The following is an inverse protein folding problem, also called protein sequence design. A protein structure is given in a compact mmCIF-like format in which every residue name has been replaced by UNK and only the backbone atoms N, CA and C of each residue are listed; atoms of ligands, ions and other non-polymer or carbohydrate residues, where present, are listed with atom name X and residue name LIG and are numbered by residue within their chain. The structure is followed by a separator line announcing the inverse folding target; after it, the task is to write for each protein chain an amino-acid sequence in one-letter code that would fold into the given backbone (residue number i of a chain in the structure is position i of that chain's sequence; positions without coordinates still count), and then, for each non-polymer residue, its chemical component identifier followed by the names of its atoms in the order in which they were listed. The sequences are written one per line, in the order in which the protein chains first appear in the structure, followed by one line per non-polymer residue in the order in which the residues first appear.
data_IF_312959819524
#
_entry.id   IF_312959819524
#
_cell.length_a   1.000
_cell.length_b   1.000
_cell.length_c   1.000
_cell.angle_alpha   90.00
_cell.angle_beta   90.00
_cell.angle_gamma   90.00
#
_symmetry.space_group_name_H-M   'P 1'
#
loop_
_entity.id
_entity.type
_entity.pdbx_description
1 polymer ?
#
# COMPACT_ATOMS: atom_id res chain seq x y z
N UNK A 1 -41.56 -18.61 7.36
CA UNK A 1 -40.86 -19.80 7.66
C UNK A 1 -39.46 -18.79 8.29
N UNK A 2 -39.44 -18.60 9.32
CA UNK A 2 -38.72 -18.18 10.47
C UNK A 2 -36.75 -18.59 10.29
N UNK A 3 -36.42 -17.54 9.67
CA UNK A 3 -34.60 -18.57 10.56
C UNK A 3 -33.83 -16.19 11.08
N UNK A 4 -34.58 -16.31 12.10
CA UNK A 4 -34.10 -14.82 12.94
C UNK A 4 -32.92 -15.23 13.58
N UNK A 5 -32.09 -16.08 13.14
CA UNK A 5 -30.56 -16.54 14.00
C UNK A 5 -29.61 -15.49 13.70
N UNK A 6 -29.61 -14.84 13.26
CA UNK A 6 -28.10 -13.60 12.90
C UNK A 6 -28.49 -12.13 12.91
N UNK A 7 -29.89 -11.65 12.87
CA UNK A 7 -30.36 -10.25 12.79
C UNK A 7 -30.00 -9.91 14.28
N UNK A 8 -28.81 -8.97 14.47
CA UNK A 8 -28.32 -8.65 15.67
C UNK A 8 -29.35 -7.24 15.64
N UNK A 9 -29.94 -6.38 14.86
CA UNK A 9 -30.53 -4.96 14.82
C UNK A 9 -31.29 -4.28 13.75
N UNK A 10 -32.74 -4.44 13.59
CA UNK A 10 -32.79 -3.48 12.72
C UNK A 10 -33.56 -1.64 12.72
N UNK A 11 -32.77 -0.92 12.34
CA UNK A 11 -33.10 0.45 12.52
C UNK A 11 -33.33 1.56 11.32
N UNK A 12 -34.28 2.61 11.70
CA UNK A 12 -34.57 2.64 10.48
C UNK A 12 -34.80 4.83 10.96
N UNK A 13 -34.02 5.48 10.43
CA UNK A 13 -34.17 6.96 11.04
C UNK A 13 -34.69 8.13 10.03
N UNK A 14 -35.61 8.95 10.05
CA UNK A 14 -36.07 10.11 8.84
C UNK A 14 -34.78 10.71 8.92
N UNK A 15 -33.54 11.13 7.81
CA UNK A 15 -32.93 11.92 7.86
C UNK A 15 -33.03 13.21 6.49
N UNK A 16 -34.45 13.32 6.58
CA UNK A 16 -34.90 14.77 5.93
C UNK A 16 -36.44 14.19 5.57
N UNK A 17 -36.75 15.83 4.74
CA UNK A 17 -38.62 15.37 4.55
C UNK A 17 -39.28 14.19 4.27
N UNK A 18 -38.61 13.76 3.20
CA UNK A 18 -38.99 12.35 2.68
C UNK A 18 -37.45 11.39 2.61
N UNK A 19 -36.63 11.42 2.91
CA UNK A 19 -35.70 11.03 3.52
C UNK A 19 -35.22 9.61 4.32
N UNK A 20 -35.64 8.77 4.58
CA UNK A 20 -35.05 7.40 5.39
C UNK A 20 -33.96 6.41 4.93
N UNK A 21 -33.00 6.49 6.12
CA UNK A 21 -32.01 5.42 6.36
C UNK A 21 -32.31 4.53 6.97
N UNK A 22 -32.57 2.93 6.27
CA UNK A 22 -32.68 1.86 7.47
C UNK A 22 -31.54 1.02 7.34
N UNK A 23 -31.22 0.38 8.41
CA UNK A 23 -30.11 -0.02 8.56
C UNK A 23 -30.18 -1.58 9.55
N UNK A 24 -29.32 -2.12 8.78
CA UNK A 24 -29.80 -3.84 9.37
C UNK A 24 -28.08 -4.43 9.87
N UNK A 25 -27.75 -4.39 11.18
CA UNK A 25 -26.96 -5.63 11.62
C UNK A 25 -27.08 -6.72 11.79
N UNK A 26 -26.47 -7.63 10.46
CA UNK A 26 -26.42 -8.97 10.92
C UNK A 26 -25.53 -10.00 10.68
N UNK A 27 -25.02 -10.98 12.07
CA UNK A 27 -23.78 -11.86 11.77
C UNK A 27 -24.09 -13.19 11.12
N UNK A 28 -23.76 -12.95 9.85
CA UNK A 28 -23.91 -13.92 8.80
C UNK A 28 -23.46 -15.50 9.61
N UNK A 29 -24.10 -16.73 8.76
CA UNK A 29 -23.96 -17.79 9.01
C UNK A 29 -23.26 -18.31 7.85
N UNK A 30 -22.53 -19.65 7.70
CA UNK A 30 -22.46 -20.52 6.10
C UNK A 30 -23.44 -20.69 5.74
N UNK A 31 -24.73 -21.04 6.38
CA UNK A 31 -25.47 -21.13 5.28
C UNK A 31 -26.49 -20.26 4.90
N UNK A 32 -26.19 -18.74 5.34
CA UNK A 32 -26.82 -17.60 4.99
C UNK A 32 -26.36 -16.83 3.09
N UNK A 33 -24.54 -17.38 3.03
CA UNK A 33 -24.09 -16.93 2.02
C UNK A 33 -24.70 -17.83 0.33
N UNK A 34 -25.25 -17.09 -0.20
CA UNK A 34 -25.96 -17.33 -1.70
C UNK A 34 -27.01 -17.25 -1.37
N UNK A 35 -27.92 -17.12 0.26
CA UNK A 35 -28.97 -16.48 0.07
C UNK A 35 -29.87 -14.70 -0.27
N UNK A 36 -30.96 -15.15 -0.76
CA UNK A 36 -31.50 -13.60 -1.37
C UNK A 36 -32.30 -13.00 -0.09
N UNK A 37 -31.65 -11.72 -0.13
CA UNK A 37 -32.12 -10.91 0.90
C UNK A 37 -33.15 -10.09 0.29
N UNK A 38 -34.32 -9.60 0.98
CA UNK A 38 -35.65 -8.83 0.54
C UNK A 38 -35.53 -7.45 1.48
N UNK A 39 -35.25 -6.64 0.76
CA UNK A 39 -35.42 -4.98 1.34
C UNK A 39 -36.60 -4.17 1.13
N UNK A 40 -37.71 -4.17 2.14
CA UNK A 40 -38.79 -3.79 1.44
C UNK A 40 -39.22 -2.34 2.41
N UNK A 41 -39.70 -1.39 1.58
CA UNK A 41 -39.90 0.03 2.14
C UNK A 41 -41.51 0.27 1.70
N UNK A 42 -42.72 0.28 2.88
CA UNK A 42 -44.05 0.39 2.72
C UNK A 42 -44.66 1.36 3.25
N UNK A 43 -45.35 1.98 2.33
CA UNK A 43 -46.18 2.65 2.51
C UNK A 43 -47.90 2.83 2.01
N UNK A 44 -49.04 2.96 1.75
CA UNK A 44 -50.02 2.52 0.65
C UNK A 44 -50.07 1.21 -0.11
N UNK A 45 -48.43 1.27 -0.62
CA UNK A 45 -47.86 0.30 -1.38
C UNK A 45 -46.24 -0.18 -1.25
N UNK A 46 -46.21 -1.53 -1.90
CA UNK A 46 -45.04 -1.93 -1.37
C UNK A 46 -44.20 -1.89 -2.62
N UNK A 47 -42.78 -1.67 -1.95
CA UNK A 47 -41.50 -1.50 -3.01
C UNK A 47 -40.72 -2.81 -2.20
N UNK A 48 -40.53 -3.12 -3.40
CA UNK A 48 -39.12 -4.09 -2.84
C UNK A 48 -37.93 -4.38 -3.39
N UNK A 49 -36.52 -4.81 -3.10
CA UNK A 49 -35.67 -4.45 -3.65
C UNK A 49 -35.01 -5.83 -2.78
N UNK A 50 -33.82 -6.57 -4.16
CA UNK A 50 -33.16 -7.67 -3.14
C UNK A 50 -32.26 -8.08 -3.69
N UNK A 51 -31.17 -8.44 -2.79
CA UNK A 51 -29.25 -8.73 -2.99
C UNK A 51 -29.31 -10.56 -3.26
N UNK A 52 -28.21 -10.51 -2.86
CA UNK A 52 -27.95 -12.21 -2.81
C UNK A 52 -26.67 -11.75 -1.84
N UNK A 53 -26.74 -12.38 -0.79
CA UNK A 53 -25.49 -12.37 0.19
C UNK A 53 -24.16 -13.01 -0.25
N UNK A 54 -22.98 -12.35 -0.31
CA UNK A 54 -21.82 -13.06 -0.74
C UNK A 54 -20.69 -13.12 0.27
N UNK A 55 -19.65 -13.95 0.14
CA UNK A 55 -18.66 -13.38 0.78
C UNK A 55 -17.85 -12.73 0.44
N UNK A 56 -17.23 -12.31 1.67
CA UNK A 56 -16.07 -11.30 1.53
C UNK A 56 -15.00 -11.75 0.71
N UNK A 57 -14.48 -11.32 -0.73
CA UNK A 57 -13.32 -12.00 -0.97
C UNK A 57 -12.29 -11.28 -0.32
N UNK A 58 -11.30 -12.22 -0.70
CA UNK A 58 -9.38 -11.57 0.43
C UNK A 58 -9.29 -10.93 -1.18
N UNK A 59 -7.92 -10.05 -0.82
CA UNK A 59 -7.58 -8.58 -1.59
C UNK A 59 -7.33 -9.06 -2.84
N UNK A 60 -7.89 -8.42 -3.94
CA UNK A 60 -7.64 -8.37 -4.98
C UNK A 60 -5.97 -8.06 -5.92
N UNK A 61 -5.60 -8.60 -6.53
CA UNK A 61 -3.87 -8.29 -7.55
C UNK A 61 -3.78 -7.04 -7.11
N UNK A 62 -2.42 -6.54 -6.53
CA UNK A 62 -2.45 -4.97 -6.42
C UNK A 62 -1.78 -4.47 -7.53
N UNK A 63 -2.13 -3.54 -7.97
CA UNK A 63 -1.20 -2.58 -9.14
C UNK A 63 -0.43 -1.97 -9.11
N UNK A 64 0.91 -2.28 -9.34
CA UNK A 64 2.32 -1.79 -9.42
C UNK A 64 2.26 -0.25 -10.47
N UNK A 65 2.25 0.61 -9.80
CA UNK A 65 2.54 1.53 -11.11
C UNK A 65 3.94 1.75 -11.27
N UNK A 66 4.83 1.99 -10.10
CA UNK A 66 6.39 2.59 -10.39
C UNK A 66 7.18 1.77 -9.52
N UNK A 67 8.48 1.36 -10.07
CA UNK A 67 9.58 0.85 -9.12
C UNK A 67 11.09 1.46 -9.15
N UNK A 68 11.15 2.09 -8.31
CA UNK A 68 12.50 3.06 -7.90
C UNK A 68 13.70 2.12 -7.22
N UNK A 69 14.36 1.49 -7.82
CA UNK A 69 15.74 0.98 -6.91
C UNK A 69 16.32 2.03 -6.63
N UNK A 70 17.35 1.72 -5.54
CA UNK A 70 18.43 2.18 -5.12
C UNK A 70 19.40 1.57 -4.79
N UNK A 71 21.10 2.12 -4.63
CA UNK A 71 21.84 1.44 -4.17
C UNK A 71 21.62 0.04 -3.10
N UNK A 72 21.13 0.50 -2.06
CA UNK A 72 20.79 -0.53 -0.65
C UNK A 72 19.10 -1.17 -0.52
N UNK A 73 18.53 -0.82 -1.77
CA UNK A 73 16.92 -0.97 -1.57
C UNK A 73 15.98 -0.73 -2.57
N UNK A 74 14.90 -0.95 -2.64
CA UNK A 74 13.96 -0.78 -3.30
C UNK A 74 12.61 0.02 -3.17
N UNK A 75 12.03 1.31 -3.32
CA UNK A 75 10.84 1.75 -3.58
C UNK A 75 9.75 1.08 -4.28
N UNK A 76 8.63 0.72 -4.26
CA UNK A 76 7.31 0.28 -4.74
C UNK A 76 6.20 0.94 -4.65
N UNK A 77 6.08 1.39 -5.42
CA UNK A 77 4.42 2.59 -5.80
C UNK A 77 3.63 2.04 -6.14
N UNK A 78 2.06 1.38 -5.64
CA UNK A 78 1.01 1.02 -6.10
C UNK A 78 -0.48 1.64 -5.99
N UNK A 79 -1.37 0.96 -6.04
CA UNK A 79 -2.68 1.67 -6.23
C UNK A 79 -3.72 0.54 -5.86
N UNK A 80 -4.23 0.73 -4.50
CA UNK A 80 -5.51 -0.38 -3.81
C UNK A 80 -6.08 -0.56 -5.33
N UNK A 81 -6.94 -1.79 -5.29
CA UNK A 81 -7.99 -1.67 -6.15
C UNK A 81 -9.26 -1.71 -5.63
N UNK A 82 -9.76 -0.65 -6.22
CA UNK A 82 -10.82 0.10 -5.50
C UNK A 82 -12.36 -0.88 -5.02
N UNK A 83 -12.12 -2.81 -5.18
CA UNK A 83 -13.15 -3.83 -5.47
C UNK A 83 -12.74 -4.24 -4.12
N UNK A 84 -12.06 -3.78 -3.46
CA UNK A 84 -11.40 -4.85 -2.17
C UNK A 84 -12.65 -4.64 -0.72
N UNK A 85 -13.53 -5.73 -0.82
CA UNK A 85 -14.93 -5.79 0.41
C UNK A 85 -14.03 -5.50 1.69
N UNK A 86 -13.21 -5.70 1.98
CA UNK A 86 -12.57 -5.42 3.35
C UNK A 86 -11.46 -4.43 3.21
N UNK A 87 -10.86 -3.79 3.91
CA UNK A 87 -9.57 -3.46 4.35
C UNK A 87 -8.75 -4.30 4.22
N UNK A 88 -7.46 -3.70 3.26
CA UNK A 88 -6.00 -4.44 3.83
C UNK A 88 -6.24 -4.03 5.31
N UNK A 89 -5.06 -5.53 5.62
CA UNK A 89 -4.55 -5.22 6.76
C UNK A 89 -2.86 -5.14 6.66
N UNK A 90 -2.10 -5.64 6.20
CA UNK A 90 -0.71 -6.03 5.62
C UNK A 90 -0.50 -6.75 4.31
N UNK A 91 0.86 -6.00 4.19
CA UNK A 91 1.15 -6.54 2.80
C UNK A 91 2.39 -7.71 3.18
N UNK A 92 2.24 -8.79 2.21
CA UNK A 92 3.94 -9.75 2.62
C UNK A 92 4.20 -9.61 1.43
N UNK A 93 5.43 -8.93 1.70
CA UNK A 93 6.69 -9.22 0.58
C UNK A 93 7.82 -10.55 0.78
N UNK A 94 7.67 -11.42 -0.79
CA UNK A 94 8.99 -11.97 -0.54
C UNK A 94 10.02 -11.84 -1.69
N UNK A 95 10.41 -12.02 -1.46
CA UNK A 95 11.82 -11.52 -2.42
C UNK A 95 13.08 -12.31 -2.30
N UNK A 96 14.15 -12.69 -3.29
CA UNK A 96 15.26 -13.38 -3.67
C UNK A 96 15.87 -12.59 -4.60
N UNK A 97 17.48 -13.16 -4.55
CA UNK A 97 18.43 -12.65 -5.59
C UNK A 97 18.39 -13.84 -6.76
N UNK A 98 18.13 -13.20 -7.91
CA UNK A 98 17.79 -13.96 -9.45
C UNK A 98 19.53 -14.80 -9.74
N UNK A 99 20.91 -13.91 -9.68
CA UNK A 99 21.92 -14.77 -10.01
C UNK A 99 22.78 -15.56 -8.77
N UNK A 100 21.74 -15.96 -8.09
CA UNK A 100 22.62 -16.86 -7.10
C UNK A 100 22.01 -18.42 -7.46
N UNK A 101 22.69 -19.33 -6.94
CA UNK A 101 22.38 -21.12 -7.42
C UNK A 101 21.71 -21.41 -6.09
N UNK A 102 22.02 -20.80 -4.81
CA UNK A 102 20.89 -21.04 -3.73
C UNK A 102 20.15 -19.52 -3.61
N UNK A 103 18.99 -20.14 -3.46
CA UNK A 103 17.72 -19.29 -3.30
C UNK A 103 17.61 -19.12 -2.13
N UNK A 104 17.93 -17.45 -1.26
CA UNK A 104 17.61 -16.83 -0.16
C UNK A 104 16.60 -16.07 0.12
N UNK A 105 15.13 -16.76 -0.30
CA UNK A 105 13.80 -16.13 -0.34
C UNK A 105 13.97 -15.39 1.14
N UNK A 106 13.65 -14.21 1.02
CA UNK A 106 13.05 -13.46 2.39
C UNK A 106 11.98 -13.27 2.80
N UNK A 107 11.44 -13.44 3.45
CA UNK A 107 9.62 -12.57 3.45
C UNK A 107 9.99 -11.52 4.85
N UNK A 108 8.70 -10.44 4.23
CA UNK A 108 8.44 -9.28 5.05
C UNK A 108 7.17 -8.66 4.63
N UNK A 109 6.77 -8.28 6.10
CA UNK A 109 5.57 -7.99 6.73
C UNK A 109 5.38 -6.13 6.63
N UNK A 110 4.11 -6.06 5.92
CA UNK A 110 4.11 -4.52 6.31
C UNK A 110 2.49 -4.10 7.08
N UNK A 111 2.37 -3.87 7.79
CA UNK A 111 1.32 -3.21 8.06
C UNK A 111 0.60 -2.14 7.38
N UNK A 112 -0.27 -2.24 6.89
CA UNK A 112 -1.32 -1.55 5.74
C UNK A 112 -1.49 -0.07 6.41
N UNK A 113 -1.74 0.12 7.68
CA UNK A 113 -1.67 1.51 7.91
C UNK A 113 0.03 2.56 8.12
N UNK A 114 1.16 1.70 7.91
CA UNK A 114 2.40 2.11 7.42
C UNK A 114 2.54 1.97 6.17
N UNK A 115 1.70 1.79 5.56
CA UNK A 115 1.35 2.32 3.90
C UNK A 115 0.73 1.89 3.14
N UNK A 116 0.32 3.12 2.60
CA UNK A 116 -0.85 3.46 1.99
C UNK A 116 -1.09 3.17 0.35
N UNK A 117 -0.06 3.58 -0.43
CA UNK A 117 0.65 3.78 -1.70
C UNK A 117 1.90 3.34 -2.21
N UNK A 118 2.62 2.98 -0.98
CA UNK A 118 4.15 3.16 -1.52
C UNK A 118 4.92 1.73 -0.45
N UNK A 119 5.45 1.07 -0.83
CA UNK A 119 6.25 -0.08 0.19
C UNK A 119 7.75 0.19 -0.21
N UNK A 120 8.94 0.17 0.82
CA UNK A 120 10.36 0.52 0.96
C UNK A 120 10.79 -0.54 1.21
N UNK A 121 11.49 -1.59 0.88
CA UNK A 121 12.61 -2.63 1.03
C UNK A 121 14.21 -2.11 1.50
N UNK A 122 14.53 -1.78 2.31
CA UNK A 122 15.87 -1.46 2.62
C UNK A 122 17.24 -2.69 2.74
N UNK A 123 18.27 -2.49 2.85
CA UNK A 123 19.44 -3.62 3.51
C UNK A 123 19.68 -4.70 2.38
N UNK A 124 19.33 -4.31 0.90
CA UNK A 124 19.63 -5.16 -0.16
C UNK A 124 21.20 -4.89 -0.44
N UNK A 125 21.79 -5.85 -1.25
CA UNK A 125 23.15 -5.73 -2.13
C UNK A 125 22.94 -4.68 -2.92
N UNK A 126 24.18 -4.08 -3.06
CA UNK A 126 24.29 -3.65 -4.63
C UNK A 126 24.68 -4.15 -5.33
N UNK A 127 24.50 -3.75 -6.84
CA UNK A 127 24.80 -3.92 -8.27
C UNK A 127 24.29 -5.57 -8.00
N UNK A 128 22.75 -5.63 -7.78
CA UNK A 128 22.28 -6.85 -7.50
C UNK A 128 20.70 -6.93 -8.22
N UNK A 129 20.84 -8.23 -8.99
CA UNK A 129 19.12 -8.25 -9.29
C UNK A 129 18.15 -9.52 -8.31
N UNK A 130 17.34 -8.83 -8.16
CA UNK A 130 16.33 -9.35 -7.44
C UNK A 130 14.80 -9.53 -8.25
N UNK A 131 14.38 -10.62 -7.43
CA UNK A 131 12.54 -10.85 -7.82
C UNK A 131 11.87 -10.75 -6.71
N UNK A 132 11.03 -10.04 -6.58
CA UNK A 132 9.96 -9.86 -5.81
C UNK A 132 8.40 -9.83 -5.93
N UNK A 133 7.62 -10.48 -4.97
CA UNK A 133 6.26 -11.14 -4.88
C UNK A 133 5.67 -10.16 -3.92
N UNK A 134 4.51 -9.67 -4.19
CA UNK A 134 3.52 -9.03 -2.81
C UNK A 134 2.16 -9.41 -3.12
N UNK A 135 1.78 -9.66 -1.87
CA UNK A 135 0.61 -10.12 -1.34
C UNK A 135 -0.05 -9.01 -0.56
N UNK A 136 -1.36 -8.57 -0.60
CA UNK A 136 -1.95 -8.05 0.38
C UNK A 136 -2.61 -8.78 1.20
N UNK A 137 -3.19 -8.98 2.69
CA UNK A 137 -4.45 -9.41 3.29
C UNK A 137 -5.26 -8.56 3.94
N UNK A 138 -6.79 -9.50 4.26
CA UNK A 138 -7.75 -8.67 4.58
C UNK A 138 -7.78 -9.79 6.19
N UNK A 139 -8.77 -9.61 6.21
CA UNK A 139 -9.85 -10.26 7.28
C UNK A 139 -10.23 -11.55 6.36
N UNK A 140 -10.82 -11.46 5.33
CA UNK A 140 -11.07 -12.58 4.49
C UNK A 140 -10.04 -13.81 4.10
N UNK A 141 -9.22 -13.00 4.21
CA UNK A 141 -7.63 -14.16 4.23
C UNK A 141 -6.57 -13.09 3.52
N UNK A 142 -5.77 -14.03 2.77
CA UNK A 142 -4.48 -13.46 1.77
C UNK A 142 -5.37 -13.35 0.25
N UNK A 143 -4.68 -12.69 0.20
CA UNK A 143 -5.48 -12.51 -1.95
C UNK A 143 -4.36 -13.06 -2.99
N UNK A 144 -4.64 -12.32 -3.77
CA UNK A 144 -3.81 -12.41 -5.20
C UNK A 144 -2.56 -12.15 -4.99
N UNK A 145 -1.20 -12.72 -5.38
CA UNK A 145 0.18 -12.10 -5.57
C UNK A 145 0.17 -11.63 -7.09
N UNK A 146 1.03 -10.33 -6.58
CA UNK A 146 1.72 -9.86 -7.68
C UNK A 146 2.50 -10.45 -8.82
N UNK A 147 2.44 -10.10 -9.94
CA UNK A 147 3.40 -10.62 -10.86
C UNK A 147 4.95 -11.05 -10.53
N UNK A 148 5.76 -11.43 -10.98
CA UNK A 148 7.27 -11.35 -10.33
C UNK A 148 7.98 -9.80 -10.74
N UNK A 149 7.95 -8.89 -10.26
CA UNK A 149 8.63 -7.80 -9.87
C UNK A 149 10.13 -8.06 -10.15
N UNK A 150 10.91 -7.44 -11.13
CA UNK A 150 12.48 -7.47 -11.44
C UNK A 150 12.83 -6.20 -11.31
N UNK A 151 13.51 -6.15 -10.72
CA UNK A 151 14.55 -4.53 -10.55
C UNK A 151 16.39 -5.33 -10.13
N UNK A 152 17.04 -4.21 -10.36
CA UNK A 152 18.09 -4.01 -10.24
C UNK A 152 18.49 -3.21 -8.96
N UNK A 153 19.56 -3.44 -7.95
CA UNK A 153 19.97 -2.78 -6.90
C UNK A 153 21.04 -1.70 -7.52
N UNK A 154 20.99 -0.50 -7.88
CA UNK A 154 22.08 0.18 -7.97
C UNK A 154 24.02 0.03 -7.79
N UNK A 155 24.72 0.52 -8.28
CA UNK A 155 26.31 0.12 -7.22
C UNK A 155 26.53 0.93 -6.45
N UNK A 156 26.24 2.34 -6.96
CA UNK A 156 26.81 3.63 -6.17
C UNK A 156 25.41 4.49 -6.65
N UNK A 157 24.85 4.94 -5.28
CA UNK A 157 23.88 6.25 -6.12
C UNK A 157 25.26 7.34 -5.97
N UNK A 158 25.15 8.11 -6.86
CA UNK A 158 25.33 9.63 -7.03
C UNK A 158 25.37 9.98 -5.34
N UNK A 159 26.38 11.04 -4.92
CA UNK A 159 26.01 11.69 -3.53
C UNK A 159 25.23 12.92 -3.85
N UNK A 160 23.85 12.93 -3.16
CA UNK A 160 22.80 13.84 -3.05
C UNK A 160 23.52 15.17 -1.94
N UNK A 161 23.39 16.17 -2.85
CA UNK A 161 23.94 17.41 -1.99
C UNK A 161 23.16 18.32 -2.52
N UNK A 162 23.06 19.52 -0.99
CA UNK A 162 22.24 20.73 -1.49
C UNK A 162 23.21 21.89 -1.47
N UNK A 163 23.01 23.19 -2.26
CA UNK A 163 24.03 24.41 -2.45
C UNK A 163 22.61 25.44 -1.47
N UNK A 164 22.99 25.91 -0.46
CA UNK A 164 22.58 27.26 0.05
C UNK A 164 21.99 28.31 -0.54
N UNK A 165 20.98 28.48 -0.46
CA UNK A 165 20.17 29.11 -1.91
C UNK A 165 21.00 31.10 -1.04
N UNK A 166 21.50 31.29 -0.14
CA UNK A 166 21.71 32.38 0.40
C UNK A 166 23.20 32.20 0.40
N UNK A 167 23.99 32.03 -0.78
CA UNK A 167 25.29 31.79 -1.04
C UNK A 167 26.31 33.60 -1.35
N UNK A 168 25.67 34.20 -1.91
CA UNK A 168 25.49 35.44 -2.06
C UNK A 168 25.70 36.90 -1.12
N UNK A 169 24.98 36.22 0.28
CA UNK A 169 25.38 36.95 2.03
C UNK A 169 26.63 36.46 2.57
N UNK A 170 26.98 35.49 2.11
CA UNK A 170 27.68 34.27 2.66
C UNK A 170 29.32 34.88 2.29
N UNK A 171 29.11 36.25 2.02
CA UNK A 171 30.46 37.17 1.54
C UNK A 171 31.01 38.14 2.83
N UNK A 172 31.65 37.33 3.67
CA UNK A 172 32.32 38.27 5.02
C UNK A 172 33.15 39.84 4.68
N UNK A 173 33.34 40.17 3.80
CA UNK A 173 34.19 41.42 3.29
C UNK A 173 34.17 41.34 1.71
N UNK A 174 34.96 42.44 1.36
CA UNK A 174 35.04 42.73 -0.31
C UNK A 174 36.10 41.93 -0.93
N UNK A 175 36.69 40.93 0.24
CA UNK A 175 38.58 40.26 -0.55
C UNK A 175 37.34 38.47 0.19
N UNK A 176 36.60 38.37 0.73
CA UNK A 176 36.37 37.03 1.21
C UNK A 176 35.08 36.58 1.51
N UNK A 177 34.82 35.72 0.91
CA UNK A 177 33.73 34.78 0.97
C UNK A 177 33.61 33.68 1.49
N UNK A 178 32.45 32.85 1.80
CA UNK A 178 32.50 31.63 2.38
C UNK A 178 31.44 30.50 1.68
N UNK A 179 31.51 30.10 1.02
CA UNK A 179 30.90 28.97 0.31
C UNK A 179 30.39 27.61 1.28
N UNK A 180 29.34 27.78 1.21
CA UNK A 180 29.02 26.18 2.44
C UNK A 180 27.88 25.22 1.49
N UNK A 181 28.19 23.90 1.30
CA UNK A 181 27.17 22.87 0.46
C UNK A 181 26.50 21.76 1.63
N UNK A 182 26.28 21.27 1.68
CA UNK A 182 26.02 20.17 2.42
C UNK A 182 25.74 18.86 1.34
N UNK A 183 26.35 17.59 1.67
CA UNK A 183 26.05 16.60 1.26
C UNK A 183 24.67 15.88 1.92
N UNK A 184 23.74 15.61 1.66
CA UNK A 184 22.40 14.76 2.26
C UNK A 184 22.55 13.63 1.77
N UNK A 185 23.50 12.87 1.12
CA UNK A 185 23.79 11.69 1.31
C UNK A 185 24.87 11.12 0.67
N UNK A 186 25.62 9.92 0.77
CA UNK A 186 27.08 9.53 0.30
C UNK A 186 26.67 8.65 -1.13
N UNK A 187 25.28 8.30 -1.11
CA UNK A 187 24.89 7.33 -2.60
C UNK A 187 25.05 5.88 -1.69
N UNK A 188 25.37 5.68 -0.62
CA UNK A 188 25.98 4.27 -0.30
C UNK A 188 27.28 4.09 -0.08
N UNK A 189 28.48 4.62 -0.85
CA UNK A 189 29.38 4.71 -0.40
C UNK A 189 30.56 6.22 0.13
N UNK A 190 31.67 6.05 0.71
CA UNK A 190 32.18 7.53 1.22
C UNK A 190 32.62 8.37 0.53
N UNK A 191 32.15 9.46 0.77
CA UNK A 191 33.10 10.68 0.04
C UNK A 191 34.28 10.49 0.01
N UNK A 192 34.68 10.66 -1.30
CA UNK A 192 36.31 10.17 -1.21
C UNK A 192 37.37 11.66 -1.45
N UNK A 193 36.53 13.01 -2.71
CA UNK A 193 37.26 14.40 -2.14
C UNK A 193 35.96 14.84 -2.58
N UNK A 194 35.94 16.19 -2.13
CA UNK A 194 35.32 17.28 -2.88
C UNK A 194 36.02 18.07 -3.45
N UNK A 195 35.31 18.66 -4.68
CA UNK A 195 36.01 20.29 -5.15
C UNK A 195 35.03 20.90 -5.79
N UNK A 196 35.36 22.43 -5.46
CA UNK A 196 34.86 23.25 -6.40
C UNK A 196 36.12 24.07 -7.36
N UNK A 197 35.23 24.22 -8.61
CA UNK A 197 36.25 24.39 -9.81
C UNK A 197 35.87 25.36 -10.63
#
# INVERSE_FOLDING_TARGET
VGIDNGVNDITTKQIGTTLYESVLSYTPTEADFGLSFECRALNPRIGRHSFTLQRAQPPKKINITHVKPSSSGVEIFFQSSETDDLPVLQYILKYDIQDTKESQLQTLIIPAQKSTKQIRIENLRPSTNYQLLIVAESRAGIGQQTGPIQFRTLDRQIPDFTIDENINRTCLSDESCLITWNIESDGGAPILRTEIL
#
